data_IF_271785589942
#
_entry.id   IF_271785589942
#
_cell.length_a   1.000
_cell.length_b   1.000
_cell.length_c   1.000
_cell.angle_alpha   90.00
_cell.angle_beta   90.00
_cell.angle_gamma   90.00
#
_symmetry.space_group_name_H-M   'P 1'
#
loop_
_entity.id
_entity.type
_entity.pdbx_description
1 polymer ?
#
# COMPACT_ATOMS: atom_id res chain seq x y z
N UNK A 1 -15.74 -17.44 -3.96
CA UNK A 1 -14.79 -16.86 -3.90
C UNK A 1 -14.44 -16.00 -5.08
N UNK A 2 -13.86 -14.42 -5.66
CA UNK A 2 -13.40 -13.83 -6.67
C UNK A 2 -12.22 -13.60 -5.97
N UNK A 3 -11.06 -13.48 -7.04
CA UNK A 3 -10.21 -12.17 -7.00
C UNK A 3 -9.78 -11.85 -8.16
N UNK A 4 -9.60 -10.35 -7.32
CA UNK A 4 -9.36 -9.16 -8.28
C UNK A 4 -7.82 -9.05 -8.23
N UNK A 5 -7.41 -8.76 -9.22
CA UNK A 5 -5.75 -8.21 -9.28
C UNK A 5 -5.72 -7.28 -10.60
N UNK A 6 -5.39 -5.78 -9.75
CA UNK A 6 -4.85 -4.69 -10.54
C UNK A 6 -3.76 -4.82 -10.99
N UNK A 7 -2.95 -5.13 -11.87
CA UNK A 7 -1.75 -4.91 -11.85
C UNK A 7 -1.10 -3.55 -12.00
N UNK A 8 -1.80 -2.17 -11.98
CA UNK A 8 -1.87 -1.01 -11.76
C UNK A 8 -2.93 -0.41 -11.26
N UNK A 9 -2.87 0.14 -9.82
CA UNK A 9 -3.64 1.34 -9.51
C UNK A 9 -3.35 2.33 -10.15
N UNK A 10 -4.22 3.50 -10.91
CA UNK A 10 -4.14 4.75 -11.19
C UNK A 10 -3.97 5.52 -10.50
N UNK A 11 -3.07 5.46 -9.15
CA UNK A 11 -2.82 6.41 -8.01
C UNK A 11 -2.40 7.53 -8.36
N UNK A 12 -2.33 8.14 -10.00
CA UNK A 12 -2.00 9.15 -10.99
C UNK A 12 -3.39 9.92 -10.98
N UNK A 13 -4.51 9.66 -11.17
CA UNK A 13 -5.91 10.02 -11.07
C UNK A 13 -7.02 9.52 -9.89
N UNK A 14 -7.37 10.20 -9.55
CA UNK A 14 -8.41 9.87 -8.26
C UNK A 14 -10.30 9.65 -9.09
N UNK A 15 -10.24 10.17 -10.57
CA UNK A 15 -11.42 9.63 -11.16
C UNK A 15 -10.94 7.78 -11.74
N UNK A 16 -9.86 7.66 -11.73
CA UNK A 16 -9.47 6.38 -12.23
C UNK A 16 -9.53 5.23 -11.61
N UNK A 17 -9.15 6.04 -10.10
CA UNK A 17 -9.50 5.04 -9.25
C UNK A 17 -10.75 4.96 -8.98
N UNK A 18 -11.32 5.62 -8.35
CA UNK A 18 -13.38 5.37 -8.58
C UNK A 18 -13.74 4.44 -9.54
N UNK A 19 -13.20 4.71 -10.40
CA UNK A 19 -13.48 3.92 -11.80
C UNK A 19 -13.88 2.55 -11.80
N UNK A 20 -12.42 2.21 -11.57
CA UNK A 20 -11.73 0.93 -11.41
C UNK A 20 -12.40 -0.05 -10.30
N UNK A 21 -12.91 0.73 -9.09
CA UNK A 21 -13.36 0.14 -7.63
C UNK A 21 -15.41 0.21 -8.07
N UNK A 22 -15.57 0.69 -8.91
CA UNK A 22 -16.98 0.54 -9.06
C UNK A 22 -17.40 -0.44 -9.99
N UNK A 23 -15.73 -1.35 -10.86
CA UNK A 23 -16.01 -2.54 -11.16
C UNK A 23 -16.20 -3.73 -10.63
N UNK A 24 -15.95 -3.55 -9.48
CA UNK A 24 -15.79 -4.36 -8.26
C UNK A 24 -17.29 -5.12 -8.28
N UNK A 25 -17.43 -6.07 -8.53
CA UNK A 25 -18.83 -6.55 -7.96
C UNK A 25 -19.14 -6.56 -6.41
N UNK A 26 -19.83 -5.98 -5.59
CA UNK A 26 -20.05 -6.30 -4.19
C UNK A 26 -21.02 -7.06 -3.04
N UNK A 27 -21.41 -7.83 -4.32
CA UNK A 27 -22.60 -8.47 -3.80
C UNK A 27 -21.95 -10.07 -2.75
N UNK A 28 -20.46 -10.22 -3.51
CA UNK A 28 -19.98 -11.37 -3.17
C UNK A 28 -18.91 -11.42 -2.18
N UNK A 29 -18.45 -12.05 -1.53
CA UNK A 29 -16.99 -12.29 -0.77
C UNK A 29 -16.14 -12.29 -2.02
N UNK A 30 -14.92 -11.26 -1.21
CA UNK A 30 -13.80 -11.08 -2.54
C UNK A 30 -12.32 -10.80 -2.53
N UNK A 31 -11.16 -10.81 -2.60
CA UNK A 31 -9.98 -10.34 -2.64
C UNK A 31 -9.42 -9.88 -3.83
N UNK A 32 -8.79 -8.76 -3.44
CA UNK A 32 -8.63 -7.70 -4.32
C UNK A 32 -6.88 -7.52 -3.99
N UNK A 33 -6.09 -7.93 -5.22
CA UNK A 33 -5.15 -7.43 -4.89
C UNK A 33 -4.27 -6.44 -6.01
N UNK A 34 -3.52 -5.47 -5.16
CA UNK A 34 -3.26 -4.40 -5.59
C UNK A 34 -1.66 -3.77 -5.65
N UNK A 35 -1.29 -3.37 -6.61
CA UNK A 35 -0.12 -3.14 -7.00
C UNK A 35 0.26 -1.47 -6.62
N UNK A 36 1.30 -1.43 -6.95
CA UNK A 36 1.77 -0.07 -6.92
C UNK A 36 2.11 0.70 -8.18
N UNK A 37 1.27 2.08 -8.48
CA UNK A 37 1.75 2.43 -10.22
C UNK A 37 3.06 2.88 -10.32
N UNK A 38 3.65 2.05 -12.13
CA UNK A 38 4.59 2.62 -12.65
C UNK A 38 5.35 3.88 -12.32
N UNK A 39 4.49 4.82 -12.28
CA UNK A 39 5.42 6.08 -11.48
C UNK A 39 5.35 6.79 -10.20
N UNK A 40 4.99 5.98 -9.46
CA UNK A 40 5.11 5.55 -7.53
C UNK A 40 6.28 4.40 -7.19
N UNK A 41 6.76 4.07 -8.30
CA UNK A 41 7.67 2.51 -7.81
C UNK A 41 9.25 3.25 -8.71
N UNK A 42 8.97 3.92 -9.76
CA UNK A 42 10.30 4.95 -10.91
C UNK A 42 10.54 6.00 -9.58
N UNK A 43 9.56 6.54 -8.71
CA UNK A 43 10.08 7.50 -7.87
C UNK A 43 11.06 7.03 -6.77
N UNK A 44 10.02 5.95 -6.37
CA UNK A 44 11.12 4.91 -4.97
C UNK A 44 11.92 4.73 -5.71
N UNK A 45 12.58 4.29 -6.47
CA UNK A 45 14.09 3.48 -7.06
C UNK A 45 14.45 4.74 -7.34
N UNK A 46 13.90 6.31 -7.84
CA UNK A 46 14.67 7.48 -8.06
C UNK A 46 15.41 7.73 -6.22
N UNK A 47 14.27 7.84 -5.61
CA UNK A 47 15.41 7.99 -4.07
C UNK A 47 16.07 6.81 -3.20
N UNK A 48 16.02 6.13 -3.91
CA UNK A 48 16.93 4.76 -3.55
C UNK A 48 18.01 5.21 -4.25
N UNK A 49 18.19 4.94 -5.68
CA UNK A 49 19.26 5.62 -6.26
C UNK A 49 20.30 6.96 -5.45
N UNK A 50 19.27 8.06 -5.10
CA UNK A 50 19.96 9.44 -4.46
C UNK A 50 20.62 8.66 -3.12
N UNK A 51 19.99 7.87 -2.70
CA UNK A 51 20.01 7.14 -1.32
C UNK A 51 21.45 6.77 -0.97
N UNK A 52 21.47 5.60 -2.40
CA UNK A 52 22.86 4.90 -2.49
C UNK A 52 24.12 6.08 -3.22
N UNK A 53 23.70 7.02 -3.66
CA UNK A 53 24.80 8.08 -3.99
C UNK A 53 24.98 8.68 -2.95
N UNK A 54 24.63 8.90 -1.75
CA UNK A 54 24.62 9.76 -0.67
C UNK A 54 24.56 11.42 -1.14
N UNK A 55 23.24 11.61 -2.33
CA UNK A 55 22.82 12.66 -2.48
C UNK A 55 21.53 12.60 -1.92
N UNK A 56 21.46 13.21 -0.40
CA UNK A 56 20.75 13.46 0.61
C UNK A 56 19.84 14.68 -0.16
N UNK A 57 20.45 15.34 -0.63
CA UNK A 57 19.50 16.71 -0.86
C UNK A 57 18.54 16.70 -1.85
N UNK A 58 18.80 15.87 -2.91
CA UNK A 58 18.06 15.01 -4.39
C UNK A 58 17.27 14.06 -3.25
N UNK A 59 17.54 13.12 -2.51
CA UNK A 59 16.56 12.48 -2.14
C UNK A 59 15.25 13.07 -1.14
N UNK A 60 16.09 14.14 -0.48
CA UNK A 60 15.34 14.91 0.86
C UNK A 60 13.88 15.60 -0.35
N UNK A 61 14.58 16.17 -1.54
CA UNK A 61 13.37 16.34 -2.61
C UNK A 61 12.32 15.96 -3.12
N UNK A 62 12.79 14.31 -3.17
CA UNK A 62 11.81 14.06 -4.39
C UNK A 62 10.94 12.68 -3.09
N UNK A 63 11.62 12.64 -2.04
CA UNK A 63 10.46 12.29 -1.09
C UNK A 63 9.44 13.02 -0.30
N UNK A 64 9.68 14.88 -0.17
CA UNK A 64 8.74 15.75 -0.03
C UNK A 64 7.90 15.64 -0.80
N UNK A 65 8.39 15.74 -2.53
CA UNK A 65 7.32 16.09 -3.62
C UNK A 65 6.67 14.84 -3.80
N UNK A 66 6.58 13.45 -3.45
CA UNK A 66 6.47 12.17 -3.43
C UNK A 66 4.69 12.14 -2.09
N UNK A 67 5.36 12.65 -0.85
CA UNK A 67 4.92 12.73 0.48
C UNK A 67 3.62 13.55 0.25
N UNK A 68 3.98 14.69 -0.97
CA UNK A 68 2.41 16.16 -0.89
C UNK A 68 1.77 15.55 -2.04
N UNK A 69 2.30 14.66 -3.05
CA UNK A 69 1.56 14.00 -3.73
C UNK A 69 0.61 13.38 -3.21
N UNK A 70 0.93 11.99 -2.75
CA UNK A 70 0.39 11.46 -1.89
C UNK A 70 -1.01 11.89 -0.57
N UNK A 71 -0.60 13.03 -0.11
CA UNK A 71 -1.59 13.79 0.68
C UNK A 71 -2.56 15.03 -0.30
N UNK A 72 -2.16 14.88 -1.71
CA UNK A 72 -2.82 16.10 -2.15
C UNK A 72 -3.94 15.16 -3.10
N UNK A 73 -3.61 14.22 -3.16
CA UNK A 73 -4.26 12.83 -3.94
C UNK A 73 -5.44 12.16 -2.78
N UNK A 74 -5.11 11.85 -1.54
CA UNK A 74 -6.04 12.08 -0.52
C UNK A 74 -7.16 13.11 -0.14
N UNK A 75 -6.39 14.02 0.09
CA UNK A 75 -7.32 15.34 0.20
C UNK A 75 -8.63 15.62 -0.77
N UNK A 76 -8.39 15.03 -2.03
CA UNK A 76 -9.08 15.02 -3.44
C UNK A 76 -9.79 13.58 -3.53
N UNK A 77 -9.64 12.64 -2.95
CA UNK A 77 -9.96 11.18 -2.63
C UNK A 77 -11.47 11.00 -2.09
N UNK A 78 -11.28 11.68 -0.82
CA UNK A 78 -11.95 11.50 0.40
C UNK A 78 -12.93 12.87 0.40
N UNK A 79 -14.05 12.60 0.88
CA UNK A 79 -15.33 13.69 1.31
C UNK A 79 -15.44 13.24 2.72
N UNK A 80 -15.14 12.73 3.31
CA UNK A 80 -15.12 12.48 4.91
C UNK A 80 -14.31 12.68 5.55
N UNK A 81 -13.86 13.83 6.23
CA UNK A 81 -12.96 14.23 6.91
C UNK A 81 -12.05 13.85 7.99
N UNK A 82 -13.15 12.80 8.63
CA UNK A 82 -12.37 11.55 9.38
C UNK A 82 -11.32 10.30 8.79
N UNK A 83 -11.83 9.99 7.66
CA UNK A 83 -11.46 9.19 6.81
C UNK A 83 -10.12 9.61 6.51
N UNK A 84 -10.48 10.82 5.13
CA UNK A 84 -9.33 11.73 4.94
C UNK A 84 -8.21 11.66 5.84
N UNK A 85 -8.71 12.64 7.72
CA UNK A 85 -7.35 12.86 7.79
C UNK A 85 -6.37 11.10 8.51
N UNK A 86 -7.34 10.52 8.57
CA UNK A 86 -7.11 9.18 8.96
C UNK A 86 -5.82 8.40 7.80
N UNK A 87 -6.22 9.05 6.71
CA UNK A 87 -5.71 8.74 4.95
C UNK A 87 -4.31 9.19 5.42
N UNK A 88 -4.34 11.00 5.80
CA UNK A 88 -3.07 11.60 5.72
C UNK A 88 -2.07 11.43 6.93
N UNK A 89 -2.53 11.03 7.59
CA UNK A 89 -1.73 10.55 8.80
C UNK A 89 -1.04 9.12 8.48
N UNK A 90 -1.92 8.40 7.71
CA UNK A 90 -1.00 7.23 7.30
C UNK A 90 -0.03 6.97 6.40
N UNK A 91 -0.43 8.18 5.60
CA UNK A 91 0.59 8.73 4.78
C UNK A 91 1.94 9.15 5.49
N UNK A 92 1.45 10.03 5.80
CA UNK A 92 3.03 10.51 6.77
C UNK A 92 3.64 9.70 7.99
N UNK A 93 3.14 8.66 8.06
CA UNK A 93 3.63 7.57 8.97
C UNK A 93 4.31 6.90 8.15
N UNK A 94 4.33 6.39 7.18
CA UNK A 94 4.67 5.47 6.02
C UNK A 94 6.30 6.50 5.38
N UNK A 95 6.21 7.79 5.16
CA UNK A 95 6.67 8.88 4.79
C UNK A 95 7.72 9.02 5.80
N UNK A 96 7.68 8.89 7.24
CA UNK A 96 9.11 8.58 8.07
C UNK A 96 9.99 7.81 7.94
N UNK A 97 9.14 6.64 7.37
CA UNK A 97 10.46 5.22 7.49
C UNK A 97 11.27 5.65 5.88
N UNK A 98 10.46 6.56 4.91
CA UNK A 98 11.62 7.21 4.31
C UNK A 98 12.48 7.80 4.68
N UNK A 99 12.44 8.94 5.47
CA UNK A 99 13.16 10.20 5.73
C UNK A 99 14.03 9.53 6.81
N UNK A 100 13.57 8.34 7.35
CA UNK A 100 15.08 7.40 8.34
C UNK A 100 16.02 7.31 7.52
N UNK A 101 15.93 6.92 6.27
CA UNK A 101 16.52 5.95 6.05
C UNK A 101 17.87 7.36 5.03
N UNK A 102 17.34 8.77 5.01
CA UNK A 102 18.47 9.53 5.19
C UNK A 102 18.86 10.09 5.89
N UNK A 103 19.20 9.23 7.12
CA UNK A 103 19.88 10.15 8.36
C UNK A 103 21.19 8.75 8.95
N UNK A 104 20.97 7.59 7.79
CA UNK A 104 21.69 6.22 8.12
C UNK A 104 22.22 5.67 6.71
N UNK A 105 23.16 5.03 6.96
CA UNK A 105 23.75 4.23 5.89
C UNK A 105 22.86 3.41 5.09
N UNK A 106 22.70 3.69 3.65
CA UNK A 106 21.73 3.37 2.99
C UNK A 106 22.36 1.87 2.48
N UNK A 107 21.20 0.29 2.89
CA UNK A 107 21.16 -0.38 2.16
C UNK A 107 20.57 -1.53 0.84
N UNK A 108 21.38 -2.51 0.36
CA UNK A 108 20.12 -2.87 -0.69
C UNK A 108 18.71 -3.95 -0.07
N UNK A 109 18.86 -3.85 1.43
CA UNK A 109 17.84 -4.44 2.57
C UNK A 109 16.61 -2.92 2.59
N UNK A 110 16.99 -1.93 2.31
CA UNK A 110 16.81 -0.48 2.47
C UNK A 110 15.77 -0.21 1.55
N UNK A 111 16.31 -0.57 0.18
CA UNK A 111 15.99 -0.19 -1.28
C UNK A 111 14.28 -1.04 -1.38
N UNK A 112 14.18 -2.24 -0.53
CA UNK A 112 13.22 -3.40 -0.77
C UNK A 112 11.67 -2.68 0.15
N UNK A 113 12.67 -2.14 0.98
CA UNK A 113 11.90 -1.39 2.12
C UNK A 113 11.44 -0.35 1.73
N UNK A 114 12.11 0.61 0.83
CA UNK A 114 11.49 1.80 0.25
C UNK A 114 10.44 1.50 -0.98
N UNK A 115 11.10 0.57 -1.86
CA UNK A 115 9.96 -0.26 -3.09
C UNK A 115 8.44 -0.42 -2.59
N UNK A 116 8.56 -1.05 -1.16
CA UNK A 116 7.10 -1.97 -0.78
C UNK A 116 6.40 -0.47 -0.26
N UNK A 117 6.67 0.33 -0.22
CA UNK A 117 5.92 1.22 0.31
C UNK A 117 4.75 2.01 -0.43
N UNK A 118 4.91 2.11 -1.58
CA UNK A 118 4.15 2.38 -2.74
C UNK A 118 3.46 1.61 -2.94
N UNK A 119 3.40 -0.40 -2.59
CA UNK A 119 2.24 -0.88 -2.49
C UNK A 119 1.38 -0.72 -1.37
N UNK A 120 2.14 -0.54 -0.01
CA UNK A 120 1.35 -0.17 1.25
C UNK A 120 0.61 1.41 1.21
N UNK A 121 1.21 2.39 0.56
CA UNK A 121 -0.14 3.27 0.60
C UNK A 121 -1.05 3.41 -0.50
N UNK A 122 -0.97 2.00 -1.70
CA UNK A 122 -1.86 2.23 -2.73
C UNK A 122 -3.14 1.59 -1.82
N UNK A 123 -2.93 0.42 -1.48
CA UNK A 123 -3.64 -0.76 -0.92
C UNK A 123 -4.32 -0.03 0.26
N UNK A 124 -4.02 0.78 1.30
CA UNK A 124 -4.26 1.57 2.42
C UNK A 124 -5.09 2.38 2.05
N UNK A 125 -5.50 3.40 0.53
CA UNK A 125 -5.95 4.37 0.12
C UNK A 125 -7.23 3.27 -0.24
N UNK A 126 -7.19 2.55 -1.03
CA UNK A 126 -8.20 1.54 -1.62
C UNK A 126 -8.82 1.60 -0.32
N UNK A 127 -8.35 0.58 0.16
CA UNK A 127 -9.19 0.68 2.16
C UNK A 127 -9.86 1.45 2.88
N UNK A 128 -9.55 2.69 2.89
CA UNK A 128 -10.07 3.70 3.40
C UNK A 128 -11.37 3.61 2.16
N UNK A 129 -11.00 4.00 1.34
CA UNK A 129 -12.12 4.52 0.48
C UNK A 129 -13.17 3.76 -0.04
N UNK A 130 -12.87 2.33 0.34
CA UNK A 130 -13.84 1.07 0.28
C UNK A 130 -15.18 1.40 1.51
N UNK A 131 -13.93 1.91 2.57
CA UNK A 131 -14.73 1.93 4.11
C UNK A 131 -15.32 3.37 3.81
N UNK A 132 -15.03 4.60 3.12
CA UNK A 132 -15.88 5.98 2.90
C UNK A 132 -17.30 5.50 2.34
N UNK A 133 -17.17 4.69 0.95
CA UNK A 133 -18.51 3.91 -0.02
C UNK A 133 -19.12 3.08 1.48
N UNK A 134 -19.12 2.74 2.52
CA UNK A 134 -19.87 1.73 3.44
C UNK A 134 -19.60 0.55 3.22
N UNK A 135 -18.30 0.24 2.14
CA UNK A 135 -17.99 -1.32 1.83
C UNK A 135 -16.92 -2.06 2.91
N UNK A 136 -17.71 -3.30 3.86
CA UNK A 136 -16.83 -3.50 4.89
C UNK A 136 -15.84 -4.23 4.14
N UNK A 137 -14.46 -3.84 4.55
CA UNK A 137 -13.49 -4.47 4.24
C UNK A 137 -12.27 -4.85 5.78
N UNK A 138 -11.29 -5.80 4.63
CA UNK A 138 -10.23 -5.41 6.04
C UNK A 138 -8.77 -5.54 5.10
N UNK A 139 -7.70 -4.65 5.38
CA UNK A 139 -6.24 -4.78 4.65
C UNK A 139 -5.89 -5.65 5.18
N UNK A 140 -5.19 -6.66 4.12
CA UNK A 140 -4.15 -7.71 4.66
C UNK A 140 -2.66 -6.90 4.13
N UNK A 141 -2.02 -6.87 5.19
CA UNK A 141 -0.68 -6.72 5.47
C UNK A 141 0.07 -7.94 4.16
N UNK A 142 0.99 -8.12 3.12
CA UNK A 142 1.33 -9.14 2.49
C UNK A 142 2.95 -9.40 3.59
N UNK A 143 3.63 -8.93 4.24
CA UNK A 143 4.30 -8.98 5.42
C UNK A 143 3.85 -10.24 6.13
N UNK A 144 2.62 -10.30 6.46
CA UNK A 144 2.13 -11.41 7.34
C UNK A 144 1.72 -12.48 7.46
N UNK A 145 1.95 -12.79 5.85
CA UNK A 145 1.61 -13.90 5.12
C UNK A 145 2.64 -14.40 3.72
N UNK A 146 3.37 -13.20 3.18
CA UNK A 146 4.48 -13.62 2.23
C UNK A 146 5.40 -13.93 2.92
N UNK A 147 6.38 -14.70 2.00
CA UNK A 147 7.50 -15.46 2.46
C UNK A 147 8.15 -15.81 1.38
N UNK A 148 9.25 -15.73 0.89
CA UNK A 148 10.57 -16.55 -0.10
C UNK A 148 10.84 -17.40 0.57
N UNK A 149 11.34 -18.61 0.35
CA UNK A 149 12.03 -19.96 0.53
C UNK A 149 13.69 -19.55 0.58
N UNK A 150 14.45 -20.10 0.65
CA UNK A 150 16.03 -19.92 0.27
C UNK A 150 16.35 -19.59 -0.59
N UNK A 151 15.72 -20.11 -1.45
CA UNK A 151 15.74 -20.19 -3.24
C UNK A 151 15.40 -19.22 -3.75
N UNK A 152 14.45 -18.30 -3.27
CA UNK A 152 13.94 -16.75 -3.36
C UNK A 152 12.30 -17.05 -4.27
N UNK A 153 12.18 -18.49 -4.36
CA UNK A 153 10.94 -18.80 -4.53
C UNK A 153 9.64 -18.50 -3.66
N UNK A 154 8.68 -18.02 -3.65
CA UNK A 154 7.43 -17.99 -2.76
C UNK A 154 7.43 -19.21 -2.32
N UNK A 155 7.20 -19.29 -0.50
CA UNK A 155 7.18 -20.11 -0.06
C UNK A 155 5.51 -20.91 -0.04
N UNK A 156 4.82 -21.33 -0.56
CA UNK A 156 3.61 -21.55 -1.21
C UNK A 156 2.80 -22.28 0.00
N UNK A 157 3.70 -23.43 0.94
CA UNK A 157 3.37 -24.12 2.17
C UNK A 157 3.09 -22.92 3.50
N UNK A 158 4.01 -22.11 3.68
CA UNK A 158 3.45 -21.01 4.46
C UNK A 158 2.66 -19.83 4.26
N UNK A 159 2.70 -19.12 3.06
CA UNK A 159 1.76 -18.53 2.51
C UNK A 159 0.32 -19.18 2.39
N UNK A 160 0.52 -20.44 2.45
CA UNK A 160 -1.18 -20.59 2.42
C UNK A 160 -1.65 -20.85 3.79
N UNK A 161 -0.57 -21.50 4.33
CA UNK A 161 -1.21 -21.63 5.66
C UNK A 161 -1.60 -20.31 6.31
N UNK A 162 -0.70 -19.37 6.27
CA UNK A 162 -0.88 -17.85 7.17
C UNK A 162 -1.85 -17.15 6.39
N UNK A 163 -1.90 -16.95 5.01
CA UNK A 163 -3.00 -16.87 4.38
C UNK A 163 -4.72 -16.99 4.99
N UNK A 164 -4.68 -18.48 4.82
CA UNK A 164 -5.79 -19.27 5.18
C UNK A 164 -6.35 -18.79 6.53
N UNK A 165 -5.61 -18.61 7.71
CA UNK A 165 -5.67 -18.36 9.23
C UNK A 165 -5.95 -16.73 9.05
N UNK A 166 -5.31 -16.18 7.59
CA UNK A 166 -5.99 -14.83 8.39
C UNK A 166 -7.13 -14.39 7.54
N UNK A 167 -7.86 -15.33 6.73
CA UNK A 167 -9.13 -15.05 6.19
C UNK A 167 -10.71 -16.36 7.06
N UNK A 168 -10.24 -16.86 8.36
CA UNK A 168 -10.98 -17.39 8.76
C UNK A 168 -11.44 -16.56 9.93
N UNK A 169 -10.19 -15.64 10.35
CA UNK A 169 -10.43 -14.93 11.57
C UNK A 169 -11.71 -13.50 10.61
N UNK A 170 -11.27 -13.76 9.47
CA UNK A 170 -12.49 -12.41 8.74
C UNK A 170 -13.60 -12.73 8.64
N UNK A 171 -13.94 -14.05 8.55
CA UNK A 171 -15.75 -15.00 8.65
C UNK A 171 -15.99 -15.10 10.02
N UNK A 172 -15.22 -15.12 11.00
CA UNK A 172 -15.86 -15.22 12.25
C UNK A 172 -16.16 -14.09 13.05
N UNK A 173 -17.77 -13.53 12.96
CA UNK A 173 -18.04 -12.44 13.74
C UNK A 173 -17.60 -12.63 15.51
N UNK A 174 -17.26 -11.90 15.79
CA UNK A 174 -16.52 -11.90 16.98
C UNK A 174 -18.44 -12.33 17.92
N UNK A 175 -18.28 -13.24 17.95
CA UNK A 175 -18.91 -14.24 19.55
C UNK A 175 -18.39 -13.82 20.44
N UNK A 176 -18.49 -12.25 21.16
CA UNK A 176 -18.84 -12.17 22.26
C UNK A 176 -20.07 -11.46 22.62
N UNK A 177 -20.74 -12.00 23.57
CA UNK A 177 -22.21 -11.09 23.96
C UNK A 177 -21.44 -10.73 25.41
#
# INVERSE_FOLDING_TARGET
>A
MKIYKFGKIPTGSVQEMKGMLRLIDNSIPKIIVLSATTETTERLVGIAAHLFNRDTEQAHDEISRLEFRFIDFANELFNDESIKQQAVDSIIDRFRTLWNFTRQRFTSVDEKDILAQGEFISSMLVSLYLKEQGINNRLLNSLDFMRLAPEEEPDMEYIGTKLHLSLIHISEPTRHA
#
